data_IF_567386257082
#
_entry.id   IF_567386257082
#
_cell.length_a   1.000
_cell.length_b   1.000
_cell.length_c   1.000
_cell.angle_alpha   90.00
_cell.angle_beta   90.00
_cell.angle_gamma   90.00
#
_symmetry.space_group_name_H-M   'P 1'
#
loop_
_entity.id
_entity.type
_entity.pdbx_description
1 polymer ?
#
# COMPACT_ATOMS: atom_id res chain seq x y z
N UNK A 1 -22.88 1.32 -43.49
CA UNK A 1 -22.69 1.71 -42.68
C UNK A 1 -22.66 1.92 -41.06
N UNK A 2 -24.02 1.23 -40.79
CA UNK A 2 -24.32 0.52 -39.36
C UNK A 2 -22.68 -0.29 -38.96
N UNK A 3 -21.68 -1.18 -39.17
CA UNK A 3 -20.62 -1.18 -39.11
C UNK A 3 -19.38 -0.55 -38.08
N UNK A 4 -19.95 0.78 -38.94
CA UNK A 4 -18.64 2.14 -38.46
C UNK A 4 -19.57 2.93 -37.28
N UNK A 5 -20.67 2.71 -37.27
CA UNK A 5 -21.37 3.51 -36.15
C UNK A 5 -20.97 2.25 -34.82
N UNK A 6 -21.25 1.05 -35.76
CA UNK A 6 -20.75 -0.08 -34.19
C UNK A 6 -19.52 -0.09 -33.72
N UNK A 7 -18.41 0.66 -34.47
CA UNK A 7 -17.13 0.82 -34.07
C UNK A 7 -16.77 1.51 -33.63
N UNK A 8 -17.24 3.07 -33.61
CA UNK A 8 -17.58 4.21 -32.89
C UNK A 8 -17.67 3.87 -31.49
N UNK A 9 -19.01 2.98 -31.27
CA UNK A 9 -19.47 2.77 -30.12
C UNK A 9 -18.61 1.92 -28.74
N UNK A 10 -18.06 1.21 -29.68
CA UNK A 10 -17.06 -0.12 -29.06
C UNK A 10 -15.96 1.15 -28.79
N UNK A 11 -15.07 1.87 -29.62
CA UNK A 11 -14.01 2.25 -29.72
C UNK A 11 -14.17 3.50 -28.00
N UNK A 12 -15.57 4.41 -28.10
CA UNK A 12 -15.74 4.98 -27.00
C UNK A 12 -15.92 3.92 -25.37
N UNK A 13 -16.15 3.06 -25.75
CA UNK A 13 -16.40 1.91 -24.48
C UNK A 13 -14.79 2.21 -24.14
N UNK A 14 -14.66 1.34 -24.73
CA UNK A 14 -12.98 1.29 -24.86
C UNK A 14 -11.51 2.18 -24.41
N UNK A 15 -11.96 2.87 -24.68
CA UNK A 15 -11.37 4.20 -24.51
C UNK A 15 -11.55 4.54 -23.24
N UNK A 16 -12.48 4.66 -22.68
CA UNK A 16 -13.18 5.15 -20.57
C UNK A 16 -12.37 3.77 -20.32
N UNK A 17 -12.51 2.76 -20.82
CA UNK A 17 -11.68 1.21 -19.96
C UNK A 17 -10.42 1.24 -19.24
N UNK A 18 -9.64 1.67 -20.90
CA UNK A 18 -8.37 2.06 -21.29
C UNK A 18 -7.55 2.92 -20.27
N UNK A 19 -8.54 4.21 -19.90
CA UNK A 19 -7.94 5.77 -19.54
C UNK A 19 -8.50 5.01 -17.68
N UNK A 20 -9.58 4.73 -17.50
CA UNK A 20 -9.87 4.01 -16.19
C UNK A 20 -8.44 3.35 -15.62
N UNK A 21 -8.50 1.97 -16.74
CA UNK A 21 -7.14 1.17 -15.78
C UNK A 21 -5.84 1.80 -16.32
N UNK A 22 -5.67 2.82 -16.72
CA UNK A 22 -4.34 3.47 -17.21
C UNK A 22 -4.19 4.25 -15.71
N UNK A 23 -5.17 4.97 -15.32
CA UNK A 23 -5.39 5.88 -13.86
C UNK A 23 -4.72 5.21 -12.62
N UNK A 24 -5.68 3.77 -12.73
CA UNK A 24 -4.89 3.26 -11.26
C UNK A 24 -3.82 2.70 -11.15
N UNK A 25 -3.25 2.71 -12.67
CA UNK A 25 -1.67 2.37 -12.51
C UNK A 25 -0.83 3.37 -12.49
N UNK A 26 -1.34 4.51 -13.52
CA UNK A 26 -0.74 5.89 -12.86
C UNK A 26 -0.65 6.39 -11.53
N UNK A 27 -2.17 6.40 -11.17
CA UNK A 27 -2.40 6.82 -9.41
C UNK A 27 -1.48 6.00 -8.44
N UNK A 28 -0.33 4.99 -8.89
CA UNK A 28 0.51 4.50 -7.83
C UNK A 28 1.58 5.42 -7.45
N UNK A 29 1.16 6.49 -7.12
CA UNK A 29 1.73 7.30 -5.78
C UNK A 29 1.67 7.00 -4.41
N UNK A 30 2.54 6.27 -4.35
CA UNK A 30 2.87 5.55 -3.00
C UNK A 30 2.59 6.80 -1.83
N UNK A 31 1.31 6.26 -1.21
CA UNK A 31 0.62 7.08 -0.61
C UNK A 31 1.54 7.36 1.05
N UNK A 32 2.84 8.64 0.41
CA UNK A 32 3.90 9.25 1.36
C UNK A 32 3.43 9.57 2.97
N UNK A 33 2.07 10.32 2.84
CA UNK A 33 1.63 10.23 4.17
C UNK A 33 1.69 9.13 4.73
N UNK A 34 0.67 8.45 4.78
CA UNK A 34 0.59 7.09 4.74
C UNK A 34 1.88 6.09 5.38
N UNK A 35 3.09 6.51 4.44
CA UNK A 35 4.63 5.48 5.07
C UNK A 35 5.02 6.66 6.15
N UNK A 36 5.05 7.75 6.29
CA UNK A 36 5.30 8.90 7.31
C UNK A 36 4.21 8.68 8.28
N UNK A 37 3.19 8.47 8.68
CA UNK A 37 2.85 8.36 9.84
C UNK A 37 3.18 6.43 10.41
N UNK A 38 2.99 5.44 9.46
CA UNK A 38 3.67 4.12 10.03
C UNK A 38 4.54 4.09 10.79
N UNK A 39 6.16 4.95 9.92
CA UNK A 39 7.10 5.07 10.49
C UNK A 39 7.19 6.07 11.95
N UNK A 40 6.26 7.06 11.66
CA UNK A 40 6.52 7.83 12.81
C UNK A 40 5.89 6.78 13.92
N UNK A 41 4.80 5.95 14.00
CA UNK A 41 4.11 5.36 14.69
C UNK A 41 5.31 4.34 15.26
N UNK A 42 5.72 3.48 14.38
CA UNK A 42 6.93 2.56 15.19
C UNK A 42 8.33 3.01 16.03
N UNK A 43 8.34 4.19 14.93
CA UNK A 43 9.91 4.42 15.61
C UNK A 43 9.59 5.76 17.24
N UNK A 44 8.65 5.54 17.33
CA UNK A 44 8.20 6.45 18.89
C UNK A 44 9.50 5.65 19.99
N UNK A 45 9.38 4.15 20.01
CA UNK A 45 10.28 3.63 21.24
C UNK A 45 11.81 2.95 20.99
N UNK A 46 12.51 3.60 19.85
CA UNK A 46 13.54 2.86 19.51
C UNK A 46 13.58 1.93 18.82
N UNK A 47 12.73 1.04 18.00
CA UNK A 47 12.45 0.49 16.92
C UNK A 47 12.54 1.88 16.19
N UNK A 48 13.15 0.68 14.72
CA UNK A 48 13.58 1.70 13.14
C UNK A 48 12.73 0.58 12.55
N UNK A 49 12.11 1.41 11.25
CA UNK A 49 11.77 1.08 10.03
C UNK A 49 13.07 0.65 9.07
N UNK A 50 12.75 -0.64 8.81
CA UNK A 50 14.34 -0.83 8.13
C UNK A 50 13.92 -0.86 6.42
N UNK A 51 12.74 -1.41 6.46
CA UNK A 51 11.91 -1.01 5.08
C UNK A 51 10.74 -0.92 5.30
N UNK A 52 9.86 -0.43 4.43
CA UNK A 52 8.37 -0.32 4.41
C UNK A 52 8.08 0.01 2.61
N UNK A 53 7.33 -0.85 2.25
CA UNK A 53 6.75 -0.71 0.98
C UNK A 53 4.81 -1.01 1.23
N UNK A 54 4.23 0.46 0.49
CA UNK A 54 2.98 0.59 0.47
C UNK A 54 2.43 0.46 -0.95
N UNK A 55 1.58 -0.48 -1.31
CA UNK A 55 0.89 -0.65 -2.96
C UNK A 55 -0.75 -0.23 -2.36
N UNK A 56 -1.34 -0.09 -3.46
CA UNK A 56 -2.61 0.11 -3.66
C UNK A 56 -3.46 -1.21 -3.74
N UNK A 57 -4.36 -2.03 -3.27
CA UNK A 57 -4.69 -3.28 -3.38
C UNK A 57 -6.08 -3.02 -4.31
N UNK A 58 -6.75 -1.94 -3.89
CA UNK A 58 -7.78 -1.26 -5.00
C UNK A 58 -8.64 0.07 -4.19
N UNK A 59 -9.54 0.31 -4.70
CA UNK A 59 -10.66 1.39 -4.01
C UNK A 59 -10.47 1.65 -2.58
N UNK A 60 -9.08 2.59 -2.20
CA UNK A 60 -9.22 2.95 -0.52
C UNK A 60 -8.71 1.61 0.02
N UNK A 61 -7.88 0.76 -0.13
CA UNK A 61 -7.07 -0.22 0.06
C UNK A 61 -5.85 -0.28 -0.04
N UNK A 62 -5.14 -0.72 0.74
CA UNK A 62 -3.41 -0.79 0.72
C UNK A 62 -3.17 -1.86 1.27
N UNK A 63 -2.02 -2.30 0.86
CA UNK A 63 -1.30 -3.36 1.67
C UNK A 63 0.48 -2.92 2.19
N UNK A 64 0.96 -3.53 3.14
CA UNK A 64 2.04 -2.86 3.29
C UNK A 64 2.86 -4.05 3.83
N UNK A 65 4.04 -4.27 3.11
CA UNK A 65 5.05 -4.95 4.00
C UNK A 65 5.98 -3.87 4.40
N UNK A 66 6.58 -4.46 5.67
CA UNK A 66 7.37 -4.04 6.22
C UNK A 66 8.53 -4.52 7.20
N UNK A 67 9.60 -4.52 7.31
CA UNK A 67 10.94 -5.23 8.31
C UNK A 67 11.19 -3.98 9.23
N UNK A 68 10.64 -4.19 10.71
CA UNK A 68 11.50 -3.51 11.72
C UNK A 68 12.51 -3.75 12.33
N UNK A 69 13.72 -3.23 12.92
CA UNK A 69 14.60 -3.36 13.34
C UNK A 69 14.61 -3.13 15.06
N UNK A 70 14.48 -3.83 16.06
CA UNK A 70 14.24 -3.50 17.15
C UNK A 70 15.45 -4.25 18.45
N UNK A 71 15.63 -3.82 19.16
CA UNK A 71 16.33 -4.51 20.69
C UNK A 71 15.53 -5.08 21.05
N UNK A 72 13.86 -4.61 21.23
CA UNK A 72 13.13 -5.38 22.13
C UNK A 72 12.59 -6.75 21.86
N UNK A 73 11.83 -7.21 22.93
CA UNK A 73 11.46 -8.98 22.30
C UNK A 73 10.24 -8.73 22.08
N UNK A 74 10.15 -7.96 20.91
CA UNK A 74 8.66 -7.55 20.35
C UNK A 74 8.51 -8.50 18.99
N UNK A 75 7.41 -8.97 18.92
CA UNK A 75 7.40 -10.22 17.75
C UNK A 75 5.85 -9.09 16.84
N UNK A 76 6.20 -9.64 15.53
CA UNK A 76 5.13 -9.01 14.31
C UNK A 76 3.59 -8.76 15.09
N UNK A 77 3.29 -9.62 15.71
CA UNK A 77 1.80 -9.20 16.43
C UNK A 77 1.75 -7.87 16.94
N UNK A 78 2.88 -8.03 17.94
CA UNK A 78 2.53 -6.03 18.19
C UNK A 78 2.74 -5.39 17.11
N UNK A 79 3.06 -5.38 16.20
CA UNK A 79 3.37 -3.96 15.01
C UNK A 79 2.12 -4.45 14.27
N UNK A 80 1.05 -5.68 14.23
CA UNK A 80 -0.05 -5.60 13.68
C UNK A 80 -1.18 -4.59 14.77
N UNK A 81 -0.82 -5.18 15.70
CA UNK A 81 -1.98 -3.93 16.40
C UNK A 81 -2.22 -3.10 16.77
N UNK A 82 -0.75 -2.30 16.87
CA UNK A 82 -0.03 -0.69 16.31
C UNK A 82 -0.61 -0.31 15.08
N UNK A 83 -0.53 -1.21 13.68
CA UNK A 83 -0.64 -0.46 12.98
C UNK A 83 -2.57 -0.56 12.61
N UNK A 84 -2.81 -1.63 13.31
CA UNK A 84 -4.21 -1.70 12.84
C UNK A 84 -5.62 -0.17 12.99
N UNK A 85 -4.79 0.64 13.69
CA UNK A 85 -5.59 2.19 13.42
C UNK A 85 -5.05 2.75 12.24
N UNK A 86 -4.55 1.92 11.18
CA UNK A 86 -4.63 2.74 9.92
C UNK A 86 -5.93 1.72 9.01
N UNK A 87 -6.91 1.99 8.95
CA UNK A 87 -8.27 1.18 8.27
C UNK A 87 -7.82 1.00 6.80
N UNK A 88 -7.36 2.16 6.25
CA UNK A 88 -7.32 1.62 4.86
C UNK A 88 -6.15 0.55 4.58
N UNK A 89 -4.95 0.08 5.65
CA UNK A 89 -4.43 -1.31 5.58
C UNK A 89 -5.34 -2.41 5.58
N UNK A 90 -5.36 -3.14 4.81
CA UNK A 90 -6.18 -4.29 4.45
C UNK A 90 -5.49 -5.38 4.25
N UNK A 91 -3.94 -5.83 4.02
CA UNK A 91 -3.20 -6.44 4.57
C UNK A 91 -1.65 -5.89 4.62
N UNK A 92 -1.20 -6.48 6.24
CA UNK A 92 0.28 -6.28 6.42
C UNK A 92 1.22 -7.49 6.91
N UNK A 93 2.22 -7.42 6.09
CA UNK A 93 3.02 -8.15 6.67
C UNK A 93 4.43 -7.88 7.36
N UNK A 94 4.81 -8.26 8.49
CA UNK A 94 5.49 -7.80 9.52
C UNK A 94 7.13 -8.84 10.01
N UNK A 95 8.23 -8.05 9.11
CA UNK A 95 9.16 -8.85 9.37
C UNK A 95 9.98 -8.15 10.46
N UNK A 96 10.26 -8.70 11.55
CA UNK A 96 10.94 -8.40 13.19
C UNK A 96 12.12 -8.72 12.82
N UNK A 97 13.59 -7.96 12.88
CA UNK A 97 14.82 -8.07 12.66
C UNK A 97 15.25 -7.63 14.01
N UNK A 98 16.08 -8.92 14.69
CA UNK A 98 16.51 -8.12 16.16
C UNK A 98 17.80 -7.10 15.70
N UNK A 99 18.33 -6.31 16.29
CA UNK A 99 19.66 -6.39 16.94
C UNK A 99 20.90 -7.12 17.08
N UNK A 100 21.50 -7.25 15.85
CA UNK A 100 22.38 -8.66 16.10
C UNK A 100 23.46 -7.76 16.74
N UNK A 101 24.03 -7.65 17.84
CA UNK A 101 25.46 -7.12 18.19
C UNK A 101 26.48 -7.87 18.35
#
# INVERSE_FOLDING_TARGET
MAGIVGACVIASWSYGLVRDTGAILLDMNPDKKMAGNICSAIEIDGDQVADLHLWRLGPGHLGAILAVVTDKARNADYYRVLLARFKTLSHITVEVVPIRN
#
